data_IF_713431248462
#
_entry.id   IF_713431248462
#
_cell.length_a   1.000
_cell.length_b   1.000
_cell.length_c   1.000
_cell.angle_alpha   90.00
_cell.angle_beta   90.00
_cell.angle_gamma   90.00
#
_symmetry.space_group_name_H-M   'P 1'
#
loop_
_entity.id
_entity.type
_entity.pdbx_description
1 polymer ?
#
# COMPACT_ATOMS: atom_id res chain seq x y z
N UNK A 1 1.40 -14.89 -14.85
CA UNK A 1 0.33 -14.09 -15.48
C UNK A 1 0.20 -12.88 -14.84
N UNK A 2 -0.08 -11.39 -15.63
CA UNK A 2 0.47 -10.27 -14.97
C UNK A 2 -0.57 -9.84 -13.44
N UNK A 3 -0.59 -9.58 -12.71
CA UNK A 3 -1.31 -8.75 -11.94
C UNK A 3 -1.96 -7.06 -11.78
N UNK A 4 -1.08 -6.46 -12.90
CA UNK A 4 -0.91 -5.44 -12.93
C UNK A 4 -1.66 -5.15 -13.19
N UNK A 5 -2.87 -3.26 -12.96
CA UNK A 5 -3.58 -3.05 -12.94
C UNK A 5 -5.46 -4.02 -13.15
N UNK A 6 -5.25 -4.92 -12.59
CA UNK A 6 -6.12 -5.76 -11.90
C UNK A 6 -7.29 -4.87 -11.39
N UNK A 7 -8.13 -5.15 -11.02
CA UNK A 7 -9.34 -4.73 -10.05
C UNK A 7 -9.14 -6.15 -8.97
N UNK A 8 -9.68 -5.31 -7.55
CA UNK A 8 -9.60 -6.36 -6.28
C UNK A 8 -10.83 -7.54 -6.76
N UNK A 9 -11.70 -7.36 -7.88
CA UNK A 9 -12.65 -8.13 -7.99
C UNK A 9 -12.31 -9.29 -8.72
N UNK A 10 -11.46 -8.72 -9.99
CA UNK A 10 -10.51 -10.09 -10.63
C UNK A 10 -9.08 -10.65 -9.77
N UNK A 11 -8.36 -9.58 -8.76
CA UNK A 11 -7.34 -10.67 -8.11
C UNK A 11 -8.31 -11.62 -6.87
N UNK A 12 -9.31 -11.06 -6.51
CA UNK A 12 -10.19 -12.26 -5.62
C UNK A 12 -11.07 -13.16 -6.05
N UNK A 13 -11.11 -13.31 -7.96
CA UNK A 13 -11.59 -14.38 -8.45
C UNK A 13 -10.08 -15.12 -8.69
N UNK A 14 -9.23 -14.66 -8.89
CA UNK A 14 -8.08 -14.87 -9.13
C UNK A 14 -7.76 -15.74 -7.97
N UNK A 15 -7.55 -15.28 -6.70
CA UNK A 15 -7.54 -16.33 -5.42
C UNK A 15 -8.22 -17.28 -5.20
N UNK A 16 -9.71 -17.57 -5.65
CA UNK A 16 -11.42 -17.98 -5.04
C UNK A 16 -11.01 -19.32 -6.44
N UNK A 17 -10.89 -18.87 -7.37
CA UNK A 17 -10.68 -20.10 -8.06
C UNK A 17 -8.92 -20.93 -8.04
N UNK A 18 -8.01 -20.41 -7.31
CA UNK A 18 -6.84 -21.39 -6.87
C UNK A 18 -5.97 -21.04 -8.47
N UNK A 19 -5.77 -19.90 -9.19
CA UNK A 19 -5.58 -19.15 -10.30
C UNK A 19 -3.89 -18.93 -10.05
N UNK A 20 -4.44 -18.22 -8.74
CA UNK A 20 -3.12 -17.70 -7.70
C UNK A 20 -3.25 -18.09 -6.93
N UNK A 21 -2.14 -17.98 -5.75
CA UNK A 21 -2.19 -18.01 -4.16
C UNK A 21 -2.03 -16.94 -3.26
N UNK A 22 -2.27 -16.25 -2.27
CA UNK A 22 -2.14 -15.24 -1.90
C UNK A 22 -0.63 -14.91 -1.38
N UNK A 23 0.22 -15.52 -1.12
CA UNK A 23 1.47 -15.77 -1.07
C UNK A 23 2.17 -15.19 -2.17
N UNK A 24 1.65 -15.90 -3.97
CA UNK A 24 2.06 -15.42 -4.86
C UNK A 24 2.12 -14.16 -5.30
N UNK A 25 0.93 -13.91 -4.90
CA UNK A 25 -0.17 -12.34 -5.38
C UNK A 25 0.95 -11.65 -4.70
N UNK A 26 0.96 -11.23 -3.13
CA UNK A 26 1.73 -10.87 -2.39
C UNK A 26 3.19 -10.43 -2.77
N UNK A 27 4.21 -11.60 -3.29
CA UNK A 27 5.38 -11.34 -3.90
C UNK A 27 5.67 -10.58 -5.46
N UNK A 28 4.45 -11.12 -5.87
CA UNK A 28 4.33 -10.15 -7.54
C UNK A 28 3.73 -8.80 -7.12
N UNK A 29 3.46 -8.10 -6.26
CA UNK A 29 3.18 -7.08 -5.91
C UNK A 29 4.64 -6.54 -5.18
N UNK A 30 4.90 -6.90 -4.33
CA UNK A 30 6.56 -6.33 -3.99
C UNK A 30 7.20 -6.39 -5.24
N UNK A 31 7.54 -7.39 -5.84
CA UNK A 31 8.36 -7.30 -7.37
C UNK A 31 7.76 -5.98 -8.04
N UNK A 32 6.51 -5.85 -8.33
CA UNK A 32 5.83 -4.74 -9.22
C UNK A 32 6.69 -3.11 -8.03
N UNK A 33 6.62 -3.41 -7.15
CA UNK A 33 6.95 -2.17 -6.42
C UNK A 33 8.34 -1.94 -6.33
N UNK A 34 9.03 -2.97 -6.13
CA UNK A 34 10.79 -2.48 -6.80
C UNK A 34 10.88 -2.62 -8.48
N UNK A 35 10.19 -2.55 -9.11
CA UNK A 35 10.23 -2.92 -10.34
C UNK A 35 10.03 -1.28 -11.07
N UNK A 36 9.41 -0.53 -10.00
CA UNK A 36 8.59 0.57 -10.33
C UNK A 36 9.11 1.56 -9.12
N UNK A 37 10.43 1.56 -7.93
CA UNK A 37 10.37 2.02 -7.17
C UNK A 37 10.95 3.62 -7.40
N UNK A 38 11.73 4.10 -8.68
CA UNK A 38 11.74 5.02 -9.01
C UNK A 38 10.44 5.96 -9.15
N UNK A 39 9.27 5.51 -9.19
CA UNK A 39 8.21 6.41 -8.39
C UNK A 39 8.24 6.90 -7.48
N UNK A 40 8.73 6.71 -6.15
CA UNK A 40 9.06 7.33 -5.04
C UNK A 40 7.48 6.76 -4.39
N UNK A 41 7.05 6.08 -4.75
CA UNK A 41 5.40 5.83 -3.91
C UNK A 41 5.54 5.50 -2.26
N UNK A 42 6.68 4.21 -2.27
CA UNK A 42 6.59 3.82 -0.77
C UNK A 42 7.73 4.39 0.23
N UNK A 43 7.24 4.72 1.91
CA UNK A 43 8.50 5.22 2.76
C UNK A 43 8.74 4.13 3.40
N UNK A 44 8.00 2.80 3.64
CA UNK A 44 7.94 1.93 4.41
C UNK A 44 7.51 0.62 3.48
N UNK A 45 7.90 -0.28 3.08
CA UNK A 45 7.48 -1.61 2.62
C UNK A 45 7.60 -2.38 4.46
N UNK A 46 6.46 -3.77 4.13
CA UNK A 46 6.14 -4.59 5.15
C UNK A 46 6.29 -5.83 4.85
N UNK A 47 7.19 -6.02 3.71
CA UNK A 47 7.43 -7.69 3.24
C UNK A 47 6.91 -8.80 3.66
N UNK A 48 7.78 -8.65 4.81
CA UNK A 48 7.81 -10.40 6.27
C UNK A 48 6.36 -10.15 6.59
N UNK A 49 5.92 -9.47 7.53
CA UNK A 49 4.89 -9.72 7.91
C UNK A 49 3.84 -9.65 7.08
N UNK A 50 4.05 -8.97 5.71
CA UNK A 50 2.60 -9.36 4.24
C UNK A 50 2.87 -10.78 4.09
N UNK A 51 4.02 -11.19 4.01
CA UNK A 51 4.03 -12.41 3.32
C UNK A 51 3.41 -13.60 4.20
N UNK A 52 4.26 -13.48 5.26
CA UNK A 52 3.66 -14.31 6.76
C UNK A 52 2.19 -14.09 6.61
N UNK A 53 1.62 -13.59 6.26
CA UNK A 53 0.10 -12.76 6.42
C UNK A 53 -0.48 -13.87 5.40
N UNK A 54 0.07 -13.75 4.17
CA UNK A 54 -0.35 -14.31 2.99
C UNK A 54 -0.48 -16.23 3.00
N UNK A 55 0.95 -16.36 3.71
CA UNK A 55 0.93 -17.86 3.94
C UNK A 55 -0.28 -18.18 4.63
N UNK A 56 -0.58 -17.70 5.87
CA UNK A 56 -1.22 -17.82 6.91
C UNK A 56 -2.56 -17.70 6.39
N UNK A 57 -3.20 -17.24 5.39
CA UNK A 57 -4.91 -17.42 4.58
C UNK A 57 -4.65 -18.10 3.48
N UNK A 58 -3.81 -18.65 2.98
CA UNK A 58 -3.69 -19.83 1.97
C UNK A 58 -3.45 -21.29 2.80
N UNK A 59 -2.59 -21.36 4.04
CA UNK A 59 -3.02 -22.38 5.07
C UNK A 59 -4.03 -22.66 5.13
N UNK A 60 -4.99 -21.43 5.86
CA UNK A 60 -6.31 -21.75 6.32
C UNK A 60 -7.39 -22.12 5.12
N UNK A 61 -7.16 -21.76 4.21
CA UNK A 61 -7.70 -21.72 2.62
C UNK A 61 -9.15 -20.48 3.55
N UNK A 62 -8.84 -19.43 4.13
CA UNK A 62 -10.20 -18.46 4.69
C UNK A 62 -9.43 -17.12 3.52
N UNK A 63 -10.71 -17.39 2.61
CA UNK A 63 -11.07 -16.48 1.63
C UNK A 63 -12.31 -15.93 1.65
N UNK A 64 -12.99 -16.10 2.83
CA UNK A 64 -14.63 -15.91 2.95
C UNK A 64 -14.72 -14.10 2.84
N UNK A 65 -13.72 -13.43 2.80
CA UNK A 65 -14.10 -11.96 3.17
C UNK A 65 -13.64 -11.61 1.93
N UNK A 66 -14.38 -10.74 1.58
CA UNK A 66 -14.14 -9.71 -0.08
C UNK A 66 -12.57 -9.30 0.01
N UNK A 67 -11.99 -8.94 1.07
CA UNK A 67 -10.49 -8.09 0.69
C UNK A 67 -9.54 -9.47 1.35
N UNK A 68 -9.91 -11.04 1.25
CA UNK A 68 -8.95 -11.94 1.82
C UNK A 68 -7.85 -11.82 0.88
N UNK A 69 -6.36 -12.11 1.29
CA UNK A 69 -5.29 -11.96 0.40
C UNK A 69 -5.16 -10.76 -0.65
N UNK A 70 -5.79 -9.76 -0.22
CA UNK A 70 -5.99 -8.59 -0.89
C UNK A 70 -4.63 -7.76 -1.18
N UNK A 71 -4.26 -7.26 -1.83
CA UNK A 71 -2.60 -6.30 -1.47
C UNK A 71 -3.15 -4.86 -1.29
N UNK A 72 -3.36 -4.21 -0.41
CA UNK A 72 -3.38 -2.60 0.48
C UNK A 72 -2.09 -2.00 0.40
N UNK A 73 -2.24 -0.93 0.15
CA UNK A 73 -1.15 0.31 0.71
C UNK A 73 -1.78 1.53 1.75
N UNK A 74 -1.11 1.13 2.28
CA UNK A 74 -1.69 2.69 3.42
C UNK A 74 -1.37 3.83 3.57
N UNK A 75 -1.49 4.97 3.61
CA UNK A 75 -1.11 6.15 3.26
C UNK A 75 -0.53 6.80 4.79
N UNK A 76 1.12 6.83 4.93
CA UNK A 76 1.62 7.33 5.70
C UNK A 76 1.62 8.05 6.98
N UNK A 77 0.34 8.40 7.01
CA UNK A 77 -0.34 9.14 7.86
C UNK A 77 -1.08 8.26 9.10
N UNK A 78 -1.88 7.30 8.37
CA UNK A 78 -2.40 6.00 9.47
C UNK A 78 -1.28 5.49 9.73
N UNK A 79 -1.48 5.52 11.76
CA UNK A 79 -0.58 4.65 12.54
C UNK A 79 -1.21 3.17 12.01
N UNK A 80 -0.08 2.70 12.16
CA UNK A 80 -0.26 0.81 11.98
C UNK A 80 0.75 -0.14 12.80
N UNK A 81 0.45 -0.49 13.98
CA UNK A 81 0.94 -1.24 14.99
C UNK A 81 1.81 -2.01 14.55
N UNK A 82 3.36 -1.59 14.96
CA UNK A 82 4.75 -2.27 14.37
C UNK A 82 5.71 -1.97 13.32
N UNK A 83 5.03 -0.74 12.51
CA UNK A 83 5.12 -1.28 11.03
C UNK A 83 5.45 0.88 11.39
N UNK A 84 6.39 1.45 11.04
CA UNK A 84 7.33 2.61 10.56
C UNK A 84 6.24 3.51 9.92
N UNK A 85 5.80 4.58 11.18
CA UNK A 85 4.91 5.67 10.35
C UNK A 85 5.02 7.05 10.66
N UNK A 86 5.48 7.80 9.74
CA UNK A 86 6.21 8.93 9.42
C UNK A 86 5.64 10.56 9.27
N UNK A 87 4.19 10.25 8.62
CA UNK A 87 3.84 11.04 7.95
C UNK A 87 4.75 11.94 7.05
N UNK A 88 5.76 11.09 6.44
CA UNK A 88 6.62 11.65 5.52
C UNK A 88 7.46 12.85 5.77
N UNK A 89 7.80 12.64 7.14
CA UNK A 89 8.38 13.77 7.91
C UNK A 89 9.62 13.36 8.54
N UNK A 90 10.84 14.02 8.40
CA UNK A 90 11.88 13.82 9.41
C UNK A 90 11.95 13.28 10.73
N UNK A 91 10.75 14.29 11.78
CA UNK A 91 10.83 14.00 12.98
C UNK A 91 9.94 12.53 13.50
N UNK A 92 9.16 12.36 12.52
CA UNK A 92 8.71 10.88 12.95
C UNK A 92 9.79 9.94 12.42
N UNK A 93 11.12 10.03 11.69
CA UNK A 93 11.56 9.18 10.84
C UNK A 93 11.56 7.76 11.52
N UNK A 94 11.77 7.98 12.75
CA UNK A 94 12.04 6.18 13.12
C UNK A 94 10.80 6.42 14.18
N UNK A 95 9.56 6.80 14.33
CA UNK A 95 8.32 6.47 15.00
C UNK A 95 7.68 5.56 14.53
N UNK A 96 7.30 3.92 15.11
CA UNK A 96 6.61 2.84 15.33
C UNK A 96 5.57 3.16 16.67
N UNK A 97 4.34 3.21 15.78
CA UNK A 97 2.95 3.05 16.31
C UNK A 97 2.82 2.30 17.47
N UNK A 98 2.60 2.41 18.64
CA UNK A 98 2.08 1.19 19.45
C UNK A 98 0.43 0.60 19.10
N UNK A 99 -0.26 0.98 18.35
CA UNK A 99 -1.72 0.78 18.35
C UNK A 99 -2.05 0.69 16.53
N UNK A 100 -3.08 0.56 15.95
CA UNK A 100 -3.99 0.47 14.44
C UNK A 100 -4.57 1.21 14.77
N UNK A 101 -5.00 2.53 13.63
CA UNK A 101 -5.86 3.52 13.35
C UNK A 101 -6.87 2.46 13.06
N UNK A 102 -8.61 3.30 13.10
CA UNK A 102 -9.26 2.21 12.90
C UNK A 102 -9.71 1.81 11.33
N UNK A 103 -9.58 3.03 11.08
CA UNK A 103 -9.76 2.66 9.46
C UNK A 103 -8.49 1.44 8.96
N UNK A 104 -7.59 1.23 9.23
CA UNK A 104 -6.80 0.18 8.59
C UNK A 104 -6.92 -1.11 9.31
N UNK A 105 -7.51 -1.09 10.98
CA UNK A 105 -7.89 -2.10 11.70
C UNK A 105 -9.05 -3.17 10.62
N UNK A 106 -10.04 -2.10 10.17
CA UNK A 106 -11.12 -2.35 9.82
C UNK A 106 -10.98 -2.87 8.41
N UNK A 107 -9.73 -2.46 7.74
CA UNK A 107 -9.39 -3.59 6.25
C UNK A 107 -8.69 -4.94 6.62
N UNK A 108 -8.01 -5.04 7.69
CA UNK A 108 -7.40 -5.85 8.13
C UNK A 108 -7.81 -7.19 8.43
N UNK A 109 -9.22 -6.68 9.23
CA UNK A 109 -9.88 -7.54 9.56
C UNK A 109 -11.34 -8.04 8.26
N UNK A 110 -10.99 -6.92 7.49
CA UNK A 110 -11.70 -7.33 6.11
C UNK A 110 -10.62 -8.44 5.08
N UNK A 111 -10.08 -8.91 5.76
CA UNK A 111 -8.72 -9.83 5.03
C UNK A 111 -7.65 -9.08 4.28
N UNK A 112 -7.49 -8.10 4.19
CA UNK A 112 -6.66 -7.26 3.57
C UNK A 112 -5.23 -7.39 4.06
N UNK A 113 -4.17 -7.14 3.04
CA UNK A 113 -2.62 -7.79 3.75
C UNK A 113 -2.54 -6.40 3.54
N UNK A 114 -1.85 -5.51 4.17
CA UNK A 114 -0.76 -4.06 4.18
C UNK A 114 0.86 -4.47 3.88
N UNK A 115 0.84 -4.21 2.63
CA UNK A 115 1.72 -3.78 1.64
C UNK A 115 2.92 -2.82 2.65
N UNK A 116 2.82 -1.89 2.70
CA UNK A 116 3.45 -0.72 3.16
C UNK A 116 3.23 0.30 3.17
N UNK A 117 3.60 1.53 3.05
CA UNK A 117 3.24 2.94 3.80
C UNK A 117 3.34 3.65 2.65
N UNK A 118 2.67 4.47 2.08
CA UNK A 118 2.91 5.59 0.82
C UNK A 118 3.49 6.44 1.15
N UNK A 119 3.97 7.47 0.70
CA UNK A 119 4.83 8.49 0.53
C UNK A 119 3.29 9.77 0.51
N UNK A 120 3.38 10.76 1.42
CA UNK A 120 2.97 11.66 1.19
C UNK A 120 3.58 13.09 1.24
N UNK A 121 2.84 14.40 1.25
CA UNK A 121 3.35 15.84 1.70
C UNK A 121 3.24 16.03 3.27
N UNK A 122 4.22 16.08 3.32
CA UNK A 122 4.58 16.30 5.07
C UNK A 122 3.19 16.72 6.08
N UNK A 123 2.95 15.83 7.08
CA UNK A 123 2.10 15.85 7.73
C UNK A 123 0.56 16.61 7.27
N UNK A 124 0.46 15.67 5.85
CA UNK A 124 -0.60 15.69 4.98
C UNK A 124 -1.03 17.22 4.49
N UNK A 125 0.24 18.09 5.10
CA UNK A 125 0.19 19.47 4.10
C UNK A 125 0.51 20.16 3.36
N UNK A 126 0.17 19.75 1.90
CA UNK A 126 0.02 20.05 0.78
C UNK A 126 -0.67 19.26 -0.34
N UNK A 127 -0.56 19.28 -1.53
CA UNK A 127 -1.53 18.91 -3.04
C UNK A 127 -0.74 18.47 -4.12
N UNK A 128 0.79 18.70 -3.94
CA UNK A 128 1.40 18.26 -4.77
C UNK A 128 2.30 16.99 -4.38
N UNK A 129 3.09 16.54 -3.53
CA UNK A 129 4.00 15.32 -2.76
C UNK A 129 5.39 15.93 -3.13
N UNK A 130 4.96 17.08 -2.79
CA UNK A 130 6.67 17.86 -2.77
C UNK A 130 7.42 18.50 -1.68
N UNK A 131 6.80 18.16 -0.53
CA UNK A 131 7.26 18.32 0.82
C UNK A 131 8.19 17.15 2.10
N UNK A 132 7.52 16.08 1.00
CA UNK A 132 8.06 14.82 1.58
C UNK A 132 9.71 15.30 1.97
N UNK A 133 10.07 14.57 2.95
CA UNK A 133 11.41 14.29 3.89
C UNK A 133 11.90 13.51 3.02
N UNK A 134 11.01 12.13 1.83
CA UNK A 134 11.69 10.98 1.87
C UNK A 134 12.06 11.52 0.08
N UNK A 135 11.81 12.59 -0.51
CA UNK A 135 11.44 12.91 -1.64
C UNK A 135 10.65 12.76 -2.42
N UNK A 136 10.01 13.43 -3.33
CA UNK A 136 8.79 14.02 -4.79
C UNK A 136 8.24 12.35 -5.05
N UNK A 137 7.13 12.04 -5.19
CA UNK A 137 6.67 11.01 -5.74
C UNK A 137 5.96 11.54 -7.35
N UNK A 138 6.60 10.94 -8.12
CA UNK A 138 6.80 10.70 -9.56
C UNK A 138 5.26 10.25 -9.77
N UNK A 139 4.77 11.67 -11.16
CA UNK A 139 3.55 10.87 -11.83
C UNK A 139 3.91 10.04 -12.56
N UNK A 140 2.88 8.51 -12.68
CA UNK A 140 3.19 7.26 -13.19
C UNK A 140 3.06 7.41 -14.54
N UNK A 141 2.63 8.74 -15.10
CA UNK A 141 1.98 9.01 -16.35
C UNK A 141 2.46 9.39 -17.30
N UNK A 142 3.18 10.28 -16.54
CA UNK A 142 4.23 11.55 -17.19
C UNK A 142 5.47 12.04 -16.37
N UNK A 143 6.87 11.47 -16.14
CA UNK A 143 7.68 11.55 -15.26
C UNK A 143 8.07 13.08 -15.48
N UNK A 144 8.53 13.13 -13.98
CA UNK A 144 9.09 15.28 -13.80
C UNK A 144 7.36 15.37 -13.22
N UNK A 145 6.50 14.95 -13.71
CA UNK A 145 5.50 16.15 -13.29
C UNK A 145 4.60 15.53 -11.75
N UNK A 146 3.97 16.03 -11.01
CA UNK A 146 3.37 15.97 -9.76
C UNK A 146 2.34 14.85 -9.73
N UNK A 147 2.03 13.91 -8.88
CA UNK A 147 0.71 12.77 -8.72
C UNK A 147 -0.58 13.34 -8.21
N UNK A 148 -0.26 14.65 -8.05
CA UNK A 148 -0.91 15.22 -6.59
C UNK A 148 -0.72 15.05 -5.39
N UNK A 149 -1.53 15.52 -4.31
CA UNK A 149 -1.50 15.62 -2.75
C UNK A 149 -2.36 15.57 -1.94
N UNK A 150 -2.63 15.70 -1.10
CA UNK A 150 -1.14 14.84 -0.18
C UNK A 150 -1.45 13.47 -0.37
N UNK A 151 -1.90 13.12 -1.26
CA UNK A 151 -2.13 11.19 -0.85
C UNK A 151 -1.27 10.99 -1.94
N UNK A 152 0.06 11.58 -2.53
CA UNK A 152 0.30 11.26 -4.25
C UNK A 152 1.42 9.71 -4.03
N UNK A 153 1.96 9.35 -3.16
CA UNK A 153 2.75 8.15 -3.09
C UNK A 153 0.96 6.88 -3.54
N UNK A 154 -0.15 7.15 -2.40
CA UNK A 154 -1.19 6.14 -3.31
C UNK A 154 -2.06 6.36 -4.16
N UNK A 155 -2.03 7.53 -4.83
CA UNK A 155 -2.41 8.13 -5.76
C UNK A 155 -1.27 7.25 -7.34
N UNK A 156 0.16 7.62 -7.21
CA UNK A 156 0.91 6.80 -7.98
C UNK A 156 1.08 5.35 -8.17
N UNK A 157 0.56 4.78 -7.10
CA UNK A 157 0.86 3.18 -6.29
C UNK A 157 -0.33 2.38 -7.26
N UNK A 158 -1.32 3.35 -7.17
CA UNK A 158 -2.99 2.54 -7.94
C UNK A 158 -2.50 3.15 -9.28
N UNK A 159 -2.31 3.90 -9.43
CA UNK A 159 -2.16 4.20 -11.28
C UNK A 159 -1.37 3.81 -11.87
N UNK A 160 -0.28 3.17 -10.94
CA UNK A 160 1.00 2.94 -11.77
C UNK A 160 0.35 1.14 -11.36
N UNK A 161 -0.60 0.73 -10.79
CA UNK A 161 -1.01 -0.66 -10.96
C UNK A 161 -0.03 -1.77 -10.15
N UNK A 162 0.44 -1.19 -8.84
CA UNK A 162 1.57 -1.74 -7.83
C UNK A 162 0.41 -2.11 -6.96
N UNK A 163 -0.48 -1.98 -6.27
CA UNK A 163 -1.71 -2.25 -5.78
C UNK A 163 -3.15 -1.62 -6.52
N UNK A 164 -4.27 -2.67 -6.00
CA UNK A 164 -5.57 -2.40 -6.61
C UNK A 164 -5.84 -1.34 -5.84
N UNK A 165 -5.75 -0.91 -4.84
CA UNK A 165 -6.09 0.54 -4.10
C UNK A 165 -5.29 0.61 -2.58
N UNK A 166 -5.38 1.74 -2.26
CA UNK A 166 -4.61 2.65 -0.96
C UNK A 166 -5.28 3.56 -0.39
N UNK A 167 -5.27 3.87 0.88
CA UNK A 167 -5.95 4.89 1.66
C UNK A 167 -5.30 6.12 1.17
N UNK A 168 -6.28 6.80 1.70
CA UNK A 168 -5.63 8.53 1.07
C UNK A 168 -6.96 8.90 2.37
N UNK A 169 -6.32 10.31 2.16
CA UNK A 169 -7.05 11.65 2.85
C UNK A 169 -7.81 12.37 2.57
N UNK A 170 -8.37 13.15 2.78
CA UNK A 170 -9.15 14.70 1.88
C UNK A 170 -9.54 15.56 3.45
N UNK A 171 -9.07 16.78 3.31
CA UNK A 171 -9.58 18.17 4.12
C UNK A 171 -9.93 19.23 3.68
N UNK A 172 -10.33 19.45 2.37
CA UNK A 172 -11.05 20.06 1.55
C UNK A 172 -12.37 20.11 1.16
#
# INVERSE_FOLDING_TARGET
MSIQFKSITELKEMLDNKSISSEELIKETFKLAEDLKELNCFVTMNQDAAIKKAQEIDQANDLSSALSGIPLAQKDLFCTEGLRTTCSSKILSNFVPPYTATAVEKLEHAGSITIGKTNMDEFAMGSSNETSYFGNVHNPWKRGYVPGGSSGGSAAAVAAGIVPAATGTDTG
#
